data_IF_795679616699
#
_entry.id   IF_795679616699
#
_cell.length_a   1.000
_cell.length_b   1.000
_cell.length_c   1.000
_cell.angle_alpha   90.00
_cell.angle_beta   90.00
_cell.angle_gamma   90.00
#
_symmetry.space_group_name_H-M   'P 1'
#
loop_
_entity.id
_entity.type
_entity.pdbx_description
1 polymer ?
#
# COMPACT_ATOMS: atom_id res chain seq x y z
N UNK A 1 11.67 -21.02 -0.05
CA UNK A 1 11.05 -21.33 -1.50
C UNK A 1 10.73 -19.76 -1.59
N UNK A 2 10.68 -19.43 -3.41
CA UNK A 2 10.26 -17.78 -3.40
C UNK A 2 9.02 -17.67 -4.01
N UNK A 3 8.34 -16.95 -2.49
CA UNK A 3 6.63 -17.18 -2.67
C UNK A 3 5.93 -16.07 -3.86
N UNK A 4 6.67 -15.38 -4.59
CA UNK A 4 6.38 -14.65 -5.32
C UNK A 4 5.49 -15.13 -6.59
N UNK A 5 5.83 -16.49 -7.07
CA UNK A 5 5.83 -17.20 -8.08
C UNK A 5 4.00 -17.66 -7.80
N UNK A 6 3.57 -17.66 -6.50
CA UNK A 6 2.32 -17.95 -6.15
C UNK A 6 0.96 -16.74 -6.37
N UNK A 7 0.25 -17.26 -6.37
CA UNK A 7 -1.65 -16.09 -6.57
C UNK A 7 -1.34 -15.83 -5.30
N UNK A 8 -1.74 -14.31 -5.20
CA UNK A 8 -1.91 -13.89 -3.60
C UNK A 8 -3.27 -14.57 -3.69
N UNK A 9 -3.12 -14.74 -2.15
CA UNK A 9 -4.34 -15.62 -1.40
C UNK A 9 -5.42 -14.79 -1.11
N UNK A 10 -6.91 -14.94 -0.68
CA UNK A 10 -7.95 -14.31 -0.59
C UNK A 10 -7.23 -12.81 0.38
N UNK A 11 -6.64 -13.44 1.62
CA UNK A 11 -6.66 -12.51 2.89
C UNK A 11 -5.29 -11.39 2.36
N UNK A 12 -4.66 -11.62 1.34
CA UNK A 12 -3.62 -10.87 0.82
C UNK A 12 -4.27 -10.06 0.04
N UNK A 13 -4.66 -10.31 -0.75
CA UNK A 13 -6.00 -9.81 -2.45
C UNK A 13 -6.72 -8.43 -1.94
N UNK A 14 -7.60 -9.16 -0.52
CA UNK A 14 -8.61 -8.14 -0.36
C UNK A 14 -8.17 -6.51 0.25
N UNK A 15 -7.32 -6.50 1.27
CA UNK A 15 -7.13 -5.03 1.77
C UNK A 15 -6.21 -4.22 0.46
N UNK A 16 -6.06 -5.10 -0.63
CA UNK A 16 -5.35 -4.30 -1.60
C UNK A 16 -6.83 -3.94 -2.53
N UNK A 17 -7.34 -4.24 -2.67
CA UNK A 17 -8.54 -3.89 -3.59
C UNK A 17 -8.98 -3.21 -2.84
N UNK A 18 -9.54 -3.07 -1.46
CA UNK A 18 -10.77 -2.31 -0.64
C UNK A 18 -9.48 -0.68 -0.50
N UNK A 19 -7.98 -0.45 -0.45
CA UNK A 19 -7.67 0.37 -1.04
C UNK A 19 -7.41 1.33 -1.88
N UNK A 20 -7.36 0.24 -3.28
CA UNK A 20 -7.05 0.80 -4.83
C UNK A 20 -8.73 1.42 -4.78
N UNK A 21 -9.86 0.73 -4.51
CA UNK A 21 -11.15 1.38 -4.49
C UNK A 21 -11.44 2.86 -3.81
N UNK A 22 -10.83 2.89 -2.68
CA UNK A 22 -10.91 3.99 -2.18
C UNK A 22 -10.36 5.17 -2.55
N UNK A 23 -9.13 4.65 -2.85
CA UNK A 23 -8.34 5.73 -4.02
C UNK A 23 -9.11 6.68 -4.98
N UNK A 24 -9.70 5.43 -5.76
CA UNK A 24 -10.24 5.65 -6.92
C UNK A 24 -11.60 5.90 -6.83
N UNK A 25 -12.44 5.78 -5.86
CA UNK A 25 -13.55 6.85 -5.32
C UNK A 25 -12.94 8.14 -4.75
N UNK A 26 -12.03 8.30 -4.10
CA UNK A 26 -11.26 9.83 -3.62
C UNK A 26 -11.65 10.46 -4.72
N UNK A 27 -10.32 10.00 -5.96
CA UNK A 27 -9.92 10.99 -7.03
C UNK A 27 -11.31 11.28 -7.89
N UNK A 28 -12.27 9.98 -7.72
CA UNK A 28 -13.51 10.76 -8.84
C UNK A 28 -14.43 11.41 -8.10
N UNK A 29 -14.14 11.93 -6.48
CA UNK A 29 -15.18 12.88 -6.20
C UNK A 29 -13.94 13.82 -5.94
N UNK A 30 -12.84 14.14 -6.77
CA UNK A 30 -12.08 15.32 -6.42
C UNK A 30 -13.02 16.83 -7.12
N UNK A 31 -13.69 16.63 -7.84
CA UNK A 31 -14.37 17.76 -8.02
C UNK A 31 -15.53 18.62 -7.29
N UNK A 32 -15.54 17.79 -6.31
CA UNK A 32 -16.78 18.39 -5.21
C UNK A 32 -15.85 19.49 -3.91
N UNK A 33 -16.61 20.15 -3.66
CA UNK A 33 -16.11 20.98 -2.85
C UNK A 33 -16.45 21.20 -1.50
N UNK A 34 -15.79 19.77 -1.09
CA UNK A 34 -16.31 19.18 0.29
C UNK A 34 -16.05 17.41 0.31
N UNK A 35 -14.61 17.08 0.37
CA UNK A 35 -14.62 15.65 0.02
C UNK A 35 -13.83 15.69 1.47
N UNK A 36 -14.38 15.28 2.87
CA UNK A 36 -14.33 14.56 3.72
C UNK A 36 -14.70 12.68 3.86
N UNK A 37 -13.21 12.61 3.41
CA UNK A 37 -13.15 10.40 2.44
C UNK A 37 -12.34 10.64 3.65
N UNK A 38 -12.44 10.28 5.32
CA UNK A 38 -11.39 9.41 6.13
C UNK A 38 -11.38 8.27 6.02
N UNK A 39 -10.18 7.75 5.58
CA UNK A 39 -10.31 6.18 5.38
C UNK A 39 -9.92 5.31 6.49
N UNK A 40 -10.82 4.09 6.35
CA UNK A 40 -11.38 3.30 7.55
C UNK A 40 -10.70 2.01 7.37
N UNK A 41 -10.60 0.91 8.67
CA UNK A 41 -10.58 -0.48 8.32
C UNK A 41 -11.14 -0.96 7.09
N UNK A 42 -12.88 -0.66 6.68
CA UNK A 42 -13.38 -1.00 5.31
C UNK A 42 -12.63 -1.00 4.13
N UNK A 43 -11.71 0.38 4.57
CA UNK A 43 -10.99 1.02 3.29
C UNK A 43 -9.68 0.00 2.67
N UNK A 44 -9.18 -0.84 3.98
CA UNK A 44 -8.37 -1.51 3.91
C UNK A 44 -6.62 -0.46 4.56
N UNK A 45 -7.37 0.29 5.76
CA UNK A 45 -6.25 1.49 6.47
C UNK A 45 -6.46 1.06 8.11
N UNK A 46 -5.73 1.31 8.92
CA UNK A 46 -6.00 1.55 10.26
C UNK A 46 -5.75 2.80 10.95
N UNK A 47 -5.98 3.05 11.48
CA UNK A 47 -5.58 4.51 12.51
C UNK A 47 -4.37 3.93 13.34
N UNK A 48 -3.46 4.41 13.43
CA UNK A 48 -1.89 3.75 14.86
C UNK A 48 -1.57 4.77 14.59
N UNK A 49 -1.59 5.89 15.88
CA UNK A 49 -0.89 6.70 16.62
C UNK A 49 -1.21 8.01 15.72
N UNK A 50 -2.59 8.29 15.73
CA UNK A 50 -3.28 9.24 14.57
C UNK A 50 -2.61 9.48 13.40
N UNK A 51 -1.82 8.01 12.75
CA UNK A 51 -1.89 8.52 11.49
C UNK A 51 -2.32 6.72 10.97
N UNK A 52 -2.61 7.09 9.69
CA UNK A 52 -3.89 5.95 8.60
C UNK A 52 -2.27 5.15 7.98
N UNK A 53 -2.22 3.82 8.13
CA UNK A 53 -1.53 2.75 8.12
C UNK A 53 -2.39 2.06 6.81
N UNK A 54 -1.55 1.95 5.86
CA UNK A 54 -2.09 0.84 4.80
C UNK A 54 -2.41 -0.64 5.74
N UNK A 55 -2.87 -1.55 5.80
CA UNK A 55 -3.09 -2.69 6.20
C UNK A 55 -2.65 -4.00 5.08
N UNK A 56 -1.46 -3.82 4.78
CA UNK A 56 -0.80 -4.77 3.65
C UNK A 56 -1.34 -6.52 3.65
N UNK A 57 -1.47 -7.16 5.26
CA UNK A 57 -1.67 -8.26 4.79
C UNK A 57 -2.39 -8.97 6.71
N UNK A 58 -3.39 -9.79 6.68
CA UNK A 58 -3.75 -10.08 8.03
C UNK A 58 -3.97 -11.73 7.57
N UNK A 59 -3.61 -12.18 9.29
CA UNK A 59 -3.61 -13.68 8.49
C UNK A 59 -2.09 -14.24 8.68
N UNK A 60 -1.91 -15.90 8.05
CA UNK A 60 -0.90 -16.38 8.05
C UNK A 60 -0.52 -16.58 6.35
N UNK A 61 1.41 -15.55 6.43
CA UNK A 61 1.50 -15.76 4.67
C UNK A 61 1.51 -17.02 4.16
N UNK A 62 1.92 -18.17 4.73
CA UNK A 62 1.95 -19.64 4.33
C UNK A 62 0.84 -20.29 5.44
N UNK A 63 0.09 -21.16 4.70
CA UNK A 63 -0.55 -21.94 5.35
C UNK A 63 0.13 -22.94 6.14
N UNK A 64 0.23 -23.32 7.23
CA UNK A 64 1.30 -24.01 8.21
C UNK A 64 1.47 -25.63 7.83
N UNK A 65 1.01 -26.16 6.46
CA UNK A 65 1.02 -27.34 6.10
C UNK A 65 2.02 -27.35 4.74
N UNK A 66 2.58 -25.81 4.44
CA UNK A 66 3.64 -25.56 3.62
C UNK A 66 4.57 -25.03 4.53
N UNK A 67 4.73 -24.92 6.00
CA UNK A 67 6.02 -24.61 6.51
C UNK A 67 6.64 -26.07 6.81
N UNK A 68 7.89 -26.08 6.07
CA UNK A 68 8.98 -27.14 6.62
C UNK A 68 9.03 -27.47 8.10
N UNK A 69 9.06 -28.63 8.48
CA UNK A 69 8.94 -28.58 9.92
C UNK A 69 10.27 -28.79 10.58
N UNK A 70 11.72 -27.98 9.61
CA UNK A 70 12.82 -27.49 10.45
C UNK A 70 12.46 -26.53 11.08
N UNK A 71 13.12 -27.10 12.53
CA UNK A 71 12.88 -26.24 13.48
C UNK A 71 14.37 -25.39 12.87
N UNK A 72 13.87 -23.59 13.20
CA UNK A 72 14.79 -22.53 13.72
C UNK A 72 14.49 -21.02 13.05
N UNK A 73 13.58 -20.55 13.93
CA UNK A 73 13.25 -18.76 13.97
C UNK A 73 14.14 -18.10 13.79
N UNK A 74 14.88 -17.90 12.97
CA UNK A 74 15.51 -16.84 12.48
C UNK A 74 15.03 -15.62 12.24
N UNK A 75 14.09 -14.97 13.04
CA UNK A 75 13.55 -13.96 12.97
C UNK A 75 14.06 -12.58 12.16
N UNK A 76 14.61 -12.20 10.95
CA UNK A 76 14.55 -11.41 10.23
C UNK A 76 13.79 -10.42 9.79
N UNK A 77 13.52 -9.65 10.81
CA UNK A 77 12.66 -8.06 11.06
C UNK A 77 13.86 -7.28 10.00
N UNK A 78 13.88 -7.34 8.91
CA UNK A 78 14.08 -6.56 7.94
C UNK A 78 13.38 -4.76 8.50
N UNK A 79 13.78 -3.86 9.21
CA UNK A 79 13.20 -2.62 9.35
C UNK A 79 13.41 -1.82 7.55
N UNK A 80 12.52 -1.63 6.86
CA UNK A 80 12.74 -1.08 5.65
C UNK A 80 12.37 0.47 6.15
N UNK A 81 13.91 1.03 5.96
CA UNK A 81 14.30 2.38 5.72
C UNK A 81 13.87 2.67 4.53
N UNK A 82 12.25 3.02 4.18
CA UNK A 82 12.03 3.65 2.77
C UNK A 82 12.97 5.09 2.78
N UNK A 83 13.95 5.22 2.51
CA UNK A 83 14.65 6.42 2.31
C UNK A 83 13.66 7.06 1.20
N UNK A 84 12.82 8.10 1.08
CA UNK A 84 12.38 9.01 0.40
C UNK A 84 13.65 9.73 -0.05
N UNK A 85 13.80 9.40 -1.85
CA UNK A 85 14.66 10.01 -2.40
C UNK A 85 13.80 11.23 -2.53
N UNK A 86 14.20 12.88 -1.67
CA UNK A 86 13.50 14.45 -1.96
C UNK A 86 14.75 14.68 -2.64
N UNK A 87 14.68 15.34 -3.81
CA UNK A 87 14.86 16.37 -3.72
C UNK A 87 14.19 16.62 -5.73
N UNK A 88 13.81 17.95 -5.51
CA UNK A 88 12.82 18.73 -6.54
C UNK A 88 13.98 19.74 -7.18
N UNK A 89 14.16 20.13 -8.79
CA UNK A 89 14.37 21.36 -9.14
C UNK A 89 13.54 21.50 -10.08
N UNK A 90 12.32 22.77 -10.26
CA UNK A 90 11.65 22.74 -11.41
C UNK A 90 13.11 23.97 -12.29
N UNK A 91 12.63 23.73 -13.67
CA UNK A 91 13.00 24.38 -14.63
C UNK A 91 12.02 24.84 -15.10
N UNK A 92 11.71 26.17 -15.42
CA UNK A 92 10.59 26.65 -16.18
C UNK A 92 11.14 26.91 -17.83
N UNK A 93 10.61 27.01 -18.71
CA UNK A 93 10.89 27.59 -20.24
C UNK A 93 9.66 27.67 -21.08
N UNK A 94 9.05 28.29 -21.12
CA UNK A 94 8.08 28.91 -22.13
C UNK A 94 8.39 29.12 -23.51
N UNK A 95 8.13 28.58 -24.56
CA UNK A 95 8.25 28.82 -25.94
C UNK A 95 7.26 29.03 -26.55
N UNK A 96 6.10 29.85 -26.87
CA UNK A 96 5.53 29.99 -27.56
C UNK A 96 5.91 30.48 -29.12
N UNK A 97 5.71 29.32 -29.94
CA UNK A 97 5.80 30.20 -31.43
C UNK A 97 4.37 29.89 -32.28
N UNK A 98 3.91 31.53 -32.32
CA UNK A 98 3.13 31.59 -33.12
C UNK A 98 3.95 31.58 -34.82
N UNK A 99 3.18 31.20 -35.83
CA UNK A 99 3.21 31.30 -37.31
C UNK A 99 2.58 31.41 -37.65
#
# INVERSE_FOLDING_TARGET
>A
MDASGLPPCEDELNPHIKRASFVANMWRSADQTHIEQHPSEENGWQLVDDHYKPVWFEGEQLPESLIPETEEEEAMYNEEEDAMDSASSDEDGSSDEDD
#
